data_IF_122200574251
#
_entry.id   IF_122200574251
#
_cell.length_a   1.000
_cell.length_b   1.000
_cell.length_c   1.000
_cell.angle_alpha   90.00
_cell.angle_beta   90.00
_cell.angle_gamma   90.00
#
_symmetry.space_group_name_H-M   'P 1'
#
loop_
_entity.id
_entity.type
_entity.pdbx_description
1 polymer ?
#
# COMPACT_ATOMS: atom_id res chain seq x y z
N UNK A 1 2.99 -24.70 10.81
CA UNK A 1 3.11 -24.10 12.61
C UNK A 1 1.62 -24.11 12.17
N UNK A 2 1.16 -25.11 13.90
CA UNK A 2 -0.11 -24.91 13.80
C UNK A 2 -1.15 -24.00 13.84
N UNK A 3 -2.14 -24.13 13.52
CA UNK A 3 -3.13 -22.70 13.12
C UNK A 3 -3.04 -22.53 14.74
N UNK A 4 -3.35 -21.15 15.25
CA UNK A 4 -3.14 -20.56 16.51
C UNK A 4 -5.26 -20.89 16.77
N UNK A 5 -5.17 -21.14 18.17
CA UNK A 5 -7.03 -21.83 18.59
C UNK A 5 -7.33 -20.38 18.50
N UNK A 6 -8.63 -20.03 18.53
CA UNK A 6 -9.43 -19.25 18.46
C UNK A 6 -9.34 -18.07 19.71
N UNK A 7 -9.21 -18.93 20.63
CA UNK A 7 -8.60 -18.18 22.07
C UNK A 7 -7.50 -17.27 21.68
N UNK A 8 -6.00 -17.65 20.93
CA UNK A 8 -5.04 -17.07 21.06
C UNK A 8 -5.16 -15.91 19.89
N UNK A 9 -6.47 -16.25 19.44
CA UNK A 9 -6.47 -15.37 17.81
C UNK A 9 -7.27 -13.81 18.34
N UNK A 10 -8.49 -14.62 19.34
CA UNK A 10 -9.24 -13.54 19.85
C UNK A 10 -8.23 -12.57 20.78
N UNK A 11 -7.58 -13.17 21.47
CA UNK A 11 -6.17 -12.19 22.70
C UNK A 11 -5.28 -11.11 21.80
N UNK A 12 -4.85 -11.81 20.68
CA UNK A 12 -4.18 -11.37 20.13
C UNK A 12 -4.98 -9.92 19.32
N UNK A 13 -5.87 -10.20 18.62
CA UNK A 13 -6.55 -9.29 18.54
C UNK A 13 -7.13 -7.82 19.34
N UNK A 14 -7.82 -8.32 20.30
CA UNK A 14 -7.59 -7.53 21.87
C UNK A 14 -6.84 -6.91 22.28
N UNK A 15 -5.53 -7.47 22.19
CA UNK A 15 -4.56 -6.83 22.66
C UNK A 15 -4.15 -5.62 21.77
N UNK A 16 -4.00 -5.95 20.40
CA UNK A 16 -3.97 -4.59 19.19
C UNK A 16 -4.81 -4.54 18.01
N UNK A 17 -6.06 -4.22 18.61
CA UNK A 17 -7.03 -4.34 17.28
C UNK A 17 -6.83 -3.71 16.07
N UNK A 18 -6.08 -2.56 15.73
CA UNK A 18 -5.79 -1.75 14.71
C UNK A 18 -4.67 -2.40 13.74
N UNK A 19 -3.30 -3.13 14.60
CA UNK A 19 -2.51 -4.05 14.08
C UNK A 19 -3.16 -4.88 13.68
N UNK A 20 -3.88 -5.81 14.17
CA UNK A 20 -5.58 -6.87 13.89
C UNK A 20 -5.54 -6.41 12.12
N UNK A 21 -6.21 -5.71 12.16
CA UNK A 21 -7.23 -4.33 11.21
C UNK A 21 -6.74 -4.39 9.93
N UNK A 22 -4.78 -3.73 10.45
CA UNK A 22 -4.07 -3.50 9.01
C UNK A 22 -3.70 -4.76 8.65
N UNK A 23 -3.53 -6.24 9.35
CA UNK A 23 -3.38 -7.48 8.74
C UNK A 23 -4.33 -8.25 7.47
N UNK A 24 -5.49 -7.52 8.31
CA UNK A 24 -6.43 -8.04 7.41
C UNK A 24 -7.12 -7.35 6.25
N UNK A 25 -6.60 -5.88 6.28
CA UNK A 25 -6.20 -5.06 5.40
C UNK A 25 -5.86 -5.31 4.17
N UNK A 26 -4.24 -5.60 4.30
CA UNK A 26 -3.35 -6.08 3.51
C UNK A 26 -3.21 -7.07 3.00
N UNK A 27 -3.96 -8.66 3.94
CA UNK A 27 -4.66 -9.87 3.55
C UNK A 27 -5.39 -9.43 2.20
N UNK A 28 -6.56 -8.76 2.81
CA UNK A 28 -7.78 -8.39 1.58
C UNK A 28 -7.33 -7.67 0.07
N UNK A 29 -6.21 -6.71 0.37
CA UNK A 29 -5.52 -6.22 -1.18
C UNK A 29 -4.90 -6.86 -1.79
N UNK A 30 -3.90 -8.07 -0.88
CA UNK A 30 -3.31 -9.44 -1.29
C UNK A 30 -4.33 -10.10 -2.58
N UNK A 31 -5.61 -10.61 -1.95
CA UNK A 31 -6.16 -11.29 -2.01
C UNK A 31 -6.68 -10.77 -3.22
N UNK A 32 -7.49 -9.48 -3.42
CA UNK A 32 -8.74 -8.61 -4.39
C UNK A 32 -7.85 -8.72 -5.64
N UNK A 33 -6.24 -8.16 -5.28
CA UNK A 33 -5.54 -8.15 -6.64
C UNK A 33 -5.63 -9.06 -7.79
N UNK A 34 -5.52 -8.30 -8.91
CA UNK A 34 -5.14 -9.34 -10.30
C UNK A 34 -3.54 -10.02 -10.12
N UNK A 35 -2.77 -9.90 -9.43
CA UNK A 35 -1.51 -10.06 -9.26
C UNK A 35 -1.60 -11.39 -7.60
N UNK A 36 -3.19 -11.91 -7.50
CA UNK A 36 -3.24 -12.40 -6.47
C UNK A 36 -2.17 -13.90 -5.79
N UNK A 37 -2.32 -14.45 -7.24
CA UNK A 37 -1.19 -15.95 -7.08
C UNK A 37 0.37 -15.13 -6.84
N UNK A 38 0.88 -14.08 -7.24
CA UNK A 38 2.08 -13.93 -6.81
C UNK A 38 2.53 -12.83 -5.55
N UNK A 39 1.30 -11.90 -4.71
CA UNK A 39 1.21 -11.14 -4.00
C UNK A 39 0.78 -12.07 -2.83
N UNK A 40 -0.21 -13.37 -2.98
CA UNK A 40 -0.95 -13.34 -1.87
C UNK A 40 -0.04 -14.33 -1.45
N UNK A 41 1.17 -14.39 -0.61
CA UNK A 41 2.29 -15.03 0.45
C UNK A 41 2.46 -14.25 1.48
N UNK A 42 2.58 -15.45 2.63
CA UNK A 42 1.90 -16.95 2.35
C UNK A 42 0.30 -16.92 2.16
N UNK A 43 0.47 -18.20 1.58
CA UNK A 43 -1.23 -18.22 1.28
C UNK A 43 -1.60 -19.86 1.78
N UNK A 44 -3.20 -19.47 2.77
CA UNK A 44 -3.59 -19.96 3.90
C UNK A 44 -4.02 -21.75 3.35
N UNK A 45 -2.86 -22.37 3.66
CA UNK A 45 -2.99 -23.97 2.97
C UNK A 45 -4.20 -24.74 3.11
N UNK A 46 -5.13 -23.62 4.26
CA UNK A 46 -6.64 -24.51 4.10
C UNK A 46 -7.17 -24.51 2.66
N UNK A 47 -7.55 -23.81 2.35
CA UNK A 47 -7.54 -22.95 0.84
C UNK A 47 -6.71 -23.46 -0.58
N UNK A 48 -5.78 -24.54 0.07
CA UNK A 48 -4.86 -25.26 -1.25
C UNK A 48 -4.72 -26.27 -1.07
N UNK A 49 -5.18 -27.28 -2.04
CA UNK A 49 -5.19 -28.06 -2.38
C UNK A 49 -4.07 -29.03 -3.32
N UNK A 50 -3.04 -29.76 -2.85
CA UNK A 50 -1.52 -29.58 -3.85
C UNK A 50 -1.37 -28.36 -4.04
N UNK A 51 -1.56 -28.56 -5.63
CA UNK A 51 -0.62 -27.00 -6.44
C UNK A 51 -1.58 -26.32 -6.67
N UNK A 52 -3.08 -26.83 -6.10
CA UNK A 52 -3.92 -25.66 -6.89
C UNK A 52 -4.53 -25.01 -5.82
N UNK A 53 -4.83 -23.41 -5.58
CA UNK A 53 -4.75 -22.93 -4.80
C UNK A 53 -6.29 -22.03 -5.02
N UNK A 54 -7.74 -21.97 -4.19
CA UNK A 54 -8.80 -22.19 -4.49
C UNK A 54 -8.86 -20.32 -4.37
N UNK A 55 -8.88 -19.87 -4.71
CA UNK A 55 -9.11 -18.21 -4.39
C UNK A 55 -10.41 -17.82 -4.40
N UNK A 56 -11.60 -18.77 -5.03
CA UNK A 56 -12.96 -18.17 -5.21
C UNK A 56 -13.25 -18.57 -4.32
N UNK A 57 -13.55 -19.92 -3.09
CA UNK A 57 -13.67 -19.94 -1.90
C UNK A 57 -13.05 -19.24 -0.86
N UNK A 58 -12.00 -18.95 -1.16
CA UNK A 58 -11.01 -17.89 -0.12
C UNK A 58 -11.58 -16.19 -0.60
N UNK A 59 -11.67 -15.59 -1.55
CA UNK A 59 -13.25 -14.82 -1.60
C UNK A 59 -14.20 -14.87 -1.36
N UNK A 60 -15.36 -15.81 -1.64
CA UNK A 60 -16.40 -15.72 -0.69
C UNK A 60 -16.38 -15.73 0.58
N UNK A 61 -15.39 -16.33 1.12
CA UNK A 61 -15.49 -16.31 3.06
C UNK A 61 -14.60 -15.13 3.31
N UNK A 62 -13.57 -14.48 3.01
CA UNK A 62 -13.17 -13.14 3.12
C UNK A 62 -14.15 -12.07 2.51
N UNK A 63 -15.21 -12.02 1.84
CA UNK A 63 -16.24 -11.50 2.06
C UNK A 63 -17.15 -11.50 2.89
N UNK A 64 -17.36 -12.48 3.83
CA UNK A 64 -18.18 -12.48 4.63
C UNK A 64 -17.45 -12.23 6.50
N UNK A 65 -16.63 -11.99 6.26
CA UNK A 65 -15.78 -11.06 7.23
C UNK A 65 -16.60 -10.01 7.96
N UNK A 66 -17.07 -9.84 8.84
CA UNK A 66 -17.23 -8.68 9.99
C UNK A 66 -16.30 -7.95 10.09
N UNK A 67 -16.83 -6.40 10.28
CA UNK A 67 -15.64 -5.73 11.08
C UNK A 67 -14.95 -6.24 12.48
N UNK A 68 -13.68 -5.90 12.73
CA UNK A 68 -13.26 -6.80 14.05
C UNK A 68 -13.69 -5.91 15.28
N UNK A 69 -14.47 -4.97 15.39
CA UNK A 69 -15.20 -4.28 16.87
C UNK A 69 -16.38 -4.86 16.64
N UNK A 70 -17.32 -5.41 15.69
CA UNK A 70 -18.29 -6.55 15.92
C UNK A 70 -17.83 -8.04 16.28
N UNK A 71 -16.88 -8.54 15.86
CA UNK A 71 -16.18 -9.55 16.07
C UNK A 71 -15.88 -9.55 17.70
N UNK A 72 -14.97 -8.31 17.76
CA UNK A 72 -15.05 -7.55 19.71
C UNK A 72 -15.13 -6.64 20.23
N UNK A 73 -15.93 -6.44 20.87
CA UNK A 73 -17.08 -5.28 21.84
C UNK A 73 -15.90 -4.87 22.72
N UNK A 74 -15.43 -3.84 22.20
CA UNK A 74 -14.93 -3.12 22.48
C UNK A 74 -13.89 -1.67 22.11
N UNK A 75 -13.58 -0.43 22.35
CA UNK A 75 -12.55 0.47 21.77
C UNK A 75 -11.85 1.26 22.50
N UNK A 76 -10.73 1.49 21.93
CA UNK A 76 -9.73 2.68 22.64
C UNK A 76 -9.02 3.55 21.72
N UNK A 77 -8.33 4.74 22.05
CA UNK A 77 -8.26 5.83 21.64
C UNK A 77 -6.56 5.98 21.27
N UNK A 78 -5.40 6.41 20.51
CA UNK A 78 -4.19 6.23 20.20
C UNK A 78 -3.23 7.60 19.39
N UNK A 79 -4.49 8.51 19.55
CA UNK A 79 -3.24 9.49 18.24
C UNK A 79 -2.08 9.64 18.85
N UNK A 80 -1.87 10.01 20.23
CA UNK A 80 -0.60 10.97 20.89
C UNK A 80 0.48 9.91 20.54
N UNK A 81 0.94 8.97 21.07
CA UNK A 81 1.51 7.39 20.51
C UNK A 81 2.53 7.76 18.79
N UNK A 82 1.35 7.66 18.72
CA UNK A 82 1.58 7.66 16.89
C UNK A 82 2.61 8.44 15.85
N UNK A 83 1.77 10.00 16.86
CA UNK A 83 2.58 10.98 16.67
C UNK A 83 4.36 11.04 16.73
N UNK A 84 4.51 10.94 18.09
CA UNK A 84 6.32 11.05 18.60
C UNK A 84 6.94 9.99 17.99
N UNK A 85 6.43 8.78 17.53
CA UNK A 85 6.90 8.10 16.75
C UNK A 85 7.63 8.21 15.54
N UNK A 86 6.75 9.25 14.83
CA UNK A 86 6.83 9.32 13.58
C UNK A 86 7.99 10.61 13.83
N UNK A 87 7.82 11.38 14.80
CA UNK A 87 8.94 12.52 14.49
C UNK A 87 10.36 11.98 15.11
N UNK A 88 10.29 10.97 15.78
CA UNK A 88 11.83 10.04 16.23
C UNK A 88 12.06 9.22 14.94
N UNK A 89 10.87 8.87 13.82
CA UNK A 89 10.90 7.93 12.09
C UNK A 89 11.87 9.24 11.88
N UNK A 90 11.36 10.51 11.63
CA UNK A 90 11.87 11.75 10.97
C UNK A 90 13.18 12.20 11.33
N UNK A 91 13.09 12.00 12.87
CA UNK A 91 15.05 12.31 13.17
C UNK A 91 15.66 10.74 12.81
N UNK A 92 15.16 10.20 12.38
CA UNK A 92 16.56 8.85 11.98
C UNK A 92 16.77 8.89 10.27
N UNK A 93 15.65 9.29 9.66
CA UNK A 93 15.32 9.28 8.23
C UNK A 93 16.19 10.61 7.59
N UNK A 94 16.54 11.40 8.37
CA UNK A 94 16.35 13.02 7.83
C UNK A 94 15.24 13.98 7.81
N UNK A 95 15.57 15.15 7.96
CA UNK A 95 14.26 15.87 8.22
C UNK A 95 13.58 16.09 6.60
N UNK A 96 12.39 16.38 6.37
CA UNK A 96 12.21 16.52 4.87
C UNK A 96 12.61 17.31 3.94
N UNK A 97 12.62 17.20 2.72
CA UNK A 97 13.61 18.73 2.50
C UNK A 97 11.86 19.34 1.52
N UNK A 98 10.85 18.63 1.45
CA UNK A 98 9.58 19.04 0.91
C UNK A 98 8.38 18.77 1.78
N UNK A 99 7.75 19.54 2.20
CA UNK A 99 6.55 19.00 3.08
C UNK A 99 6.01 17.93 2.82
N UNK A 100 5.98 16.46 3.60
CA UNK A 100 4.94 15.27 3.29
C UNK A 100 4.04 15.55 4.22
N UNK A 101 2.53 14.99 4.28
CA UNK A 101 1.49 14.39 4.50
C UNK A 101 1.70 13.40 6.00
N UNK A 102 1.81 13.68 6.61
CA UNK A 102 1.50 13.08 8.25
C UNK A 102 0.92 11.62 7.97
N UNK A 103 1.32 10.23 8.00
CA UNK A 103 0.10 9.14 8.03
C UNK A 103 -0.31 8.95 9.38
N UNK A 104 -1.78 8.71 8.47
CA UNK A 104 -2.91 8.89 9.77
C UNK A 104 -2.90 7.38 11.00
N UNK A 105 -2.20 6.60 10.20
CA UNK A 105 -1.56 5.06 11.56
C UNK A 105 -0.19 5.02 10.75
N UNK A 106 0.62 4.35 12.20
CA UNK A 106 1.95 4.12 12.51
C UNK A 106 2.20 2.67 12.70
N UNK A 107 3.07 1.46 12.64
CA UNK A 107 2.77 0.68 12.99
C UNK A 107 4.45 0.20 13.41
N UNK A 108 5.04 -0.71 13.86
CA UNK A 108 6.25 -1.19 14.27
C UNK A 108 5.95 -2.56 14.11
N UNK A 109 7.04 -3.47 13.49
CA UNK A 109 7.43 -4.91 13.07
C UNK A 109 7.95 -5.20 14.40
N UNK A 110 7.60 -6.09 15.56
CA UNK A 110 8.64 -6.99 15.93
C UNK A 110 8.76 -8.39 15.48
N UNK A 111 10.10 -8.45 14.83
CA UNK A 111 10.83 -9.59 14.97
C UNK A 111 10.56 -10.92 15.66
N UNK A 112 10.85 -11.86 15.89
CA UNK A 112 10.86 -13.66 16.66
C UNK A 112 12.20 -13.53 17.18
N UNK A 113 12.18 -13.48 18.47
CA UNK A 113 13.46 -13.74 19.40
C UNK A 113 15.02 -14.49 18.00
N UNK A 114 15.05 -15.53 17.39
CA UNK A 114 15.84 -16.31 16.08
C UNK A 114 16.10 -15.17 14.90
N UNK A 115 15.10 -14.24 14.52
CA UNK A 115 15.47 -13.53 13.19
C UNK A 115 15.88 -12.00 13.88
N UNK A 116 15.59 -11.78 15.46
CA UNK A 116 16.00 -10.70 15.34
C UNK A 116 17.44 -10.72 15.18
N UNK A 117 17.65 -11.78 16.56
CA UNK A 117 19.28 -12.06 17.18
C UNK A 117 20.00 -12.05 15.52
N UNK A 118 19.86 -12.95 14.67
CA UNK A 118 20.26 -13.01 13.34
C UNK A 118 20.57 -11.64 12.75
N UNK A 119 19.81 -11.13 12.70
CA UNK A 119 19.76 -9.44 12.03
C UNK A 119 20.78 -8.65 12.92
N UNK A 120 21.13 -8.63 14.38
CA UNK A 120 22.15 -7.88 14.79
C UNK A 120 23.55 -8.32 14.81
N UNK A 121 23.33 -10.38 15.03
CA UNK A 121 24.50 -10.79 14.50
C UNK A 121 25.46 -9.93 13.18
N UNK A 122 24.16 -10.59 11.90
CA UNK A 122 24.86 -9.67 10.86
C UNK A 122 25.31 -8.35 10.70
N UNK A 123 24.42 -7.74 11.56
CA UNK A 123 24.54 -5.78 11.69
C UNK A 123 26.37 -5.90 12.76
N UNK A 124 26.61 -6.82 13.53
CA UNK A 124 27.69 -6.58 14.14
C UNK A 124 27.93 -5.10 14.31
N UNK A 125 29.19 -4.74 14.58
CA UNK A 125 29.87 -3.66 14.89
C UNK A 125 29.30 -1.87 14.40
N UNK A 126 28.40 -2.67 13.03
CA UNK A 126 28.44 -1.66 11.59
C UNK A 126 27.09 -0.90 12.45
N UNK A 127 27.03 0.56 11.31
CA UNK A 127 25.60 1.54 11.55
C UNK A 127 24.22 0.92 11.14
N UNK A 128 23.47 1.18 11.78
CA UNK A 128 22.66 1.45 10.81
C UNK A 128 21.67 2.62 10.04
N UNK A 129 21.30 2.27 9.03
CA UNK A 129 20.42 3.17 8.22
C UNK A 129 18.75 2.95 7.98
N UNK A 130 18.14 4.36 8.15
CA UNK A 130 17.09 4.32 8.05
C UNK A 130 15.97 4.69 6.38
N UNK A 131 15.60 4.16 5.73
CA UNK A 131 15.25 4.51 4.23
C UNK A 131 13.83 3.79 4.14
N UNK A 132 13.18 4.69 3.19
CA UNK A 132 11.81 4.34 3.25
C UNK A 132 11.96 3.25 1.72
N UNK A 133 10.75 2.44 1.45
CA UNK A 133 10.37 1.82 0.31
C UNK A 133 8.94 2.09 0.21
N UNK A 134 8.49 2.61 -1.06
CA UNK A 134 6.98 2.91 -1.56
C UNK A 134 6.88 1.32 -1.99
N UNK A 135 5.50 1.16 -2.39
CA UNK A 135 4.78 -0.12 -3.06
C UNK A 135 3.68 0.04 -3.06
N UNK A 136 3.00 -0.89 -4.07
CA UNK A 136 1.43 -0.53 -3.89
C UNK A 136 1.09 -1.51 -2.75
N UNK A 137 -0.22 -1.12 -2.05
CA UNK A 137 -0.51 -1.73 -1.80
C UNK A 137 -1.11 -3.16 -1.20
N UNK A 138 -1.39 -3.77 -2.30
CA UNK A 138 -1.67 -5.37 -2.29
C UNK A 138 -0.10 -5.97 -1.75
N UNK A 139 1.19 -5.79 -2.23
CA UNK A 139 2.45 -5.93 -1.95
C UNK A 139 2.80 -6.11 -0.65
N UNK A 140 1.85 -5.69 0.11
CA UNK A 140 2.65 -5.88 1.58
C UNK A 140 2.59 -6.80 2.27
N UNK A 141 1.12 -7.32 2.34
CA UNK A 141 1.02 -8.67 2.97
C UNK A 141 2.39 -9.86 2.56
N UNK A 142 2.83 -9.85 1.51
CA UNK A 142 4.04 -10.63 1.14
C UNK A 142 5.07 -10.07 1.84
N UNK A 143 5.20 -8.79 2.06
CA UNK A 143 6.17 -7.82 2.10
C UNK A 143 6.62 -7.68 3.81
N UNK A 144 5.44 -7.99 4.60
CA UNK A 144 5.69 -8.00 6.38
C UNK A 144 5.88 -9.83 6.29
N UNK A 145 5.63 -10.69 5.55
CA UNK A 145 5.60 -12.02 5.89
C UNK A 145 7.77 -12.38 5.19
N UNK A 146 7.57 -11.75 4.20
CA UNK A 146 8.79 -12.85 3.85
C UNK A 146 9.90 -11.37 3.23
N UNK A 147 9.47 -10.32 3.84
CA UNK A 147 10.86 -9.38 3.17
C UNK A 147 10.19 -8.70 1.89
N UNK A 148 11.68 -7.72 1.71
CA UNK A 148 11.75 -7.14 0.43
C UNK A 148 12.44 -7.85 -0.35
N UNK A 149 11.98 -8.59 -1.52
CA UNK A 149 12.63 -9.68 -2.49
C UNK A 149 13.40 -9.06 -3.04
N UNK A 150 15.14 -8.59 -3.10
CA UNK A 150 15.90 -7.74 -4.33
C UNK A 150 15.61 -8.51 -5.78
N UNK A 151 15.43 -9.95 -5.93
CA UNK A 151 15.20 -10.30 -6.77
C UNK A 151 14.30 -10.05 -7.75
N UNK A 152 12.90 -9.71 -7.34
CA UNK A 152 11.96 -9.60 -8.15
C UNK A 152 11.95 -7.93 -9.14
N UNK A 153 12.98 -7.39 -8.78
CA UNK A 153 12.93 -6.14 -9.45
C UNK A 153 14.19 -6.59 -10.40
N UNK A 154 13.85 -6.88 -11.36
CA UNK A 154 14.59 -7.75 -12.63
C UNK A 154 14.93 -6.56 -13.42
N UNK A 155 14.08 -5.28 -13.61
CA UNK A 155 13.60 -3.90 -14.38
C UNK A 155 14.01 -2.96 -13.91
N UNK A 156 15.48 -2.48 -13.66
CA UNK A 156 15.57 -1.08 -13.14
C UNK A 156 16.86 -0.34 -13.67
N UNK A 157 16.81 1.08 -13.62
CA UNK A 157 17.86 1.58 -14.32
C UNK A 157 18.92 1.58 -13.80
N UNK A 158 19.02 1.54 -12.58
CA UNK A 158 20.80 1.31 -11.96
C UNK A 158 21.02 0.26 -11.21
N UNK A 159 20.16 -1.20 -12.17
CA UNK A 159 20.81 -2.36 -11.94
C UNK A 159 19.70 -2.85 -10.79
N UNK A 160 20.14 -4.68 -10.21
CA UNK A 160 19.13 -5.40 -9.66
C UNK A 160 19.60 -4.86 -8.26
N UNK A 161 18.36 -4.94 -7.30
CA UNK A 161 18.42 -4.61 -5.81
C UNK A 161 17.09 -4.29 -5.35
N UNK A 162 16.60 -3.54 -4.24
CA UNK A 162 15.40 -3.39 -3.41
C UNK A 162 15.95 -1.75 -3.33
N UNK A 163 15.11 -1.23 -4.46
CA UNK A 163 14.93 0.55 -3.81
C UNK A 163 14.47 1.22 -2.67
N UNK A 164 15.45 2.06 -2.20
CA UNK A 164 15.14 2.24 -1.23
C UNK A 164 15.00 3.64 -1.29
N UNK A 165 14.78 4.79 -0.30
CA UNK A 165 14.91 6.58 -0.55
C UNK A 165 15.25 7.13 1.05
N UNK A 166 15.96 8.01 0.98
CA UNK A 166 15.72 8.80 2.45
C UNK A 166 14.63 9.84 2.30
N UNK A 167 14.13 10.22 0.91
CA UNK A 167 13.06 10.59 1.55
C UNK A 167 11.74 10.64 1.54
N UNK A 168 11.36 10.44 2.13
CA UNK A 168 9.69 10.12 1.70
C UNK A 168 8.64 10.99 1.27
N UNK A 169 8.67 11.71 0.87
CA UNK A 169 7.88 12.66 -1.04
C UNK A 169 8.59 11.35 -1.82
N UNK A 170 9.16 11.10 -2.39
CA UNK A 170 9.79 10.00 -3.41
C UNK A 170 8.85 8.75 -2.93
N UNK A 171 9.67 8.43 -2.22
CA UNK A 171 8.00 6.97 -1.41
C UNK A 171 7.20 6.95 -1.35
N UNK A 172 6.06 7.98 -1.38
CA UNK A 172 5.18 8.29 -1.49
C UNK A 172 4.57 8.46 -2.91
N UNK A 173 5.31 8.36 -3.81
CA UNK A 173 5.43 8.33 -5.46
C UNK A 173 4.95 7.20 -5.88
N UNK A 174 5.71 6.21 -5.07
CA UNK A 174 5.57 4.73 -5.35
C UNK A 174 4.31 3.91 -5.03
N UNK A 175 3.95 4.39 -3.63
CA UNK A 175 2.82 4.16 -2.56
C UNK A 175 1.59 4.97 -2.96
N UNK A 176 0.68 4.17 -4.33
CA UNK A 176 -0.58 4.68 -4.80
C UNK A 176 -1.28 4.31 -3.74
N UNK A 177 -2.81 4.94 -3.18
CA UNK A 177 -4.15 3.95 -2.94
C UNK A 177 -4.16 2.99 -3.30
N UNK A 178 -4.80 1.95 -2.96
CA UNK A 178 -4.95 0.90 -2.98
C UNK A 178 -6.22 0.40 -2.17
N UNK A 179 -7.25 -0.66 -2.69
CA UNK A 179 -8.23 -0.86 -2.10
C UNK A 179 -8.17 -2.34 -0.87
N UNK A 180 -7.89 -1.76 0.30
CA UNK A 180 -7.39 -2.76 1.48
C UNK A 180 -9.10 -3.72 1.93
N UNK A 181 -9.41 -3.30 2.72
CA UNK A 181 -10.88 -4.42 3.77
C UNK A 181 -12.08 -3.50 3.44
N UNK A 182 -13.38 -3.79 3.31
CA UNK A 182 -14.39 -2.70 2.91
C UNK A 182 -14.68 -2.73 4.47
N UNK A 183 -14.65 -3.20 5.12
CA UNK A 183 -15.34 -2.98 7.23
C UNK A 183 -13.66 -3.02 8.01
N UNK A 184 -12.45 -2.69 7.42
CA UNK A 184 -11.40 -1.99 8.18
C UNK A 184 -11.87 -0.40 8.55
N UNK A 185 -11.13 -1.10 9.94
CA UNK A 185 -11.11 0.25 10.77
C UNK A 185 -10.66 1.23 10.23
N UNK A 186 -9.40 1.52 9.77
CA UNK A 186 -8.39 2.56 8.71
C UNK A 186 -9.29 2.69 7.71
N UNK A 187 -9.97 2.23 7.02
CA UNK A 187 -10.89 2.94 6.22
C UNK A 187 -10.42 2.09 4.86
N UNK A 188 -11.51 1.76 3.84
CA UNK A 188 -11.22 0.59 2.71
C UNK A 188 -10.04 1.12 1.95
N UNK A 189 -9.45 2.70 1.39
CA UNK A 189 -8.74 2.78 0.80
C UNK A 189 -7.70 3.46 1.50
N UNK A 190 -6.11 2.42 1.39
CA UNK A 190 -5.32 3.03 2.12
C UNK A 190 -4.03 2.74 0.86
N UNK A 191 -2.78 3.44 1.24
CA UNK A 191 -1.59 3.60 0.74
C UNK A 191 -0.94 3.41 1.97
N UNK A 192 0.52 3.02 1.63
CA UNK A 192 1.35 2.37 2.80
C UNK A 192 2.87 2.27 2.22
N UNK A 193 3.53 3.21 3.15
CA UNK A 193 4.94 2.82 2.84
C UNK A 193 5.84 2.24 4.18
N UNK A 194 7.08 1.80 3.51
CA UNK A 194 8.09 0.66 4.68
C UNK A 194 9.28 1.53 4.63
N UNK A 195 9.16 2.14 6.66
CA UNK A 195 10.51 2.30 6.96
C UNK A 195 11.44 1.11 6.97
N UNK A 196 12.65 1.05 6.49
CA UNK A 196 13.74 -0.33 6.64
C UNK A 196 14.49 -0.01 7.29
N UNK A 197 14.98 -0.54 8.34
CA UNK A 197 16.28 -1.13 9.01
C UNK A 197 17.17 -1.46 8.21
N UNK A 198 18.64 -0.70 7.55
CA UNK A 198 19.45 -1.27 6.90
C UNK A 198 21.00 -1.13 7.30
N UNK A 199 21.36 -2.26 7.03
CA UNK A 199 22.93 -2.20 8.01
C UNK A 199 23.94 -1.46 6.85
N UNK A 200 24.57 -0.69 7.49
CA UNK A 200 25.59 0.27 6.95
C UNK A 200 26.87 -0.52 6.15
N UNK A 201 26.71 -1.16 4.94
CA UNK A 201 27.36 -2.19 4.28
C UNK A 201 28.22 -1.91 3.22
N UNK A 202 29.17 -2.27 2.58
CA UNK A 202 29.75 -1.97 1.07
C UNK A 202 28.60 -2.40 0.14
N UNK A 203 27.82 -3.53 0.35
CA UNK A 203 26.67 -4.25 -0.74
C UNK A 203 25.66 -3.00 -0.69
N UNK A 204 24.98 -2.02 0.41
CA UNK A 204 24.35 -1.01 0.12
C UNK A 204 25.20 -0.27 -0.88
N UNK A 205 24.43 0.22 -2.18
CA UNK A 205 24.65 1.17 -2.95
C UNK A 205 24.27 2.91 -2.98
N UNK A 206 24.89 3.52 -2.56
CA UNK A 206 24.36 4.93 -2.27
C UNK A 206 25.31 6.12 -2.19
N UNK A 207 25.15 7.19 -2.77
CA UNK A 207 25.79 8.15 -2.25
C UNK A 207 26.09 9.00 -1.11
N UNK A 208 26.28 8.69 -0.17
CA UNK A 208 26.05 9.24 0.91
C UNK A 208 27.42 10.52 1.33
N UNK A 209 26.88 11.38 2.18
CA UNK A 209 27.64 12.11 2.41
C UNK A 209 28.57 11.63 4.08
N UNK A 210 30.20 12.00 3.95
CA UNK A 210 30.74 11.42 4.94
C UNK A 210 30.40 12.14 6.27
N UNK A 211 30.40 11.28 7.64
CA UNK A 211 29.80 11.99 8.56
C UNK A 211 30.40 13.02 9.18
N UNK A 212 31.96 13.61 8.82
CA UNK A 212 32.85 14.61 9.38
C UNK A 212 33.09 15.61 7.54
N UNK A 213 32.69 15.12 6.36
CA UNK A 213 32.72 16.39 5.58
C UNK A 213 32.10 16.32 4.36
N UNK A 214 31.75 17.63 4.20
CA UNK A 214 30.93 17.97 2.56
C UNK A 214 31.10 17.16 1.60
N UNK A 215 32.19 16.47 1.44
CA UNK A 215 32.65 15.77 0.64
C UNK A 215 31.70 14.11 0.26
N UNK A 216 31.04 13.54 -0.74
CA UNK A 216 30.34 13.01 -1.23
C UNK A 216 31.05 11.29 -1.78
N UNK A 217 30.87 10.59 -0.69
CA UNK A 217 31.72 9.29 -0.96
C UNK A 217 30.82 8.30 -1.97
N UNK A 218 31.59 8.77 -2.96
CA UNK A 218 31.12 7.96 -4.65
C UNK A 218 31.77 6.49 -4.53
N UNK A 219 32.63 6.07 -3.74
CA UNK A 219 32.92 4.59 -3.66
C UNK A 219 31.77 3.38 -3.99
N UNK A 220 30.49 4.01 -3.33
CA UNK A 220 29.78 2.80 -3.70
C UNK A 220 28.23 3.40 -4.63
N UNK A 221 28.61 4.48 -4.88
CA UNK A 221 27.52 5.09 -6.11
C UNK A 221 27.41 4.42 -7.28
N UNK A 222 27.89 3.22 -7.92
CA UNK A 222 27.81 2.38 -8.68
C UNK A 222 27.58 0.94 -8.46
N UNK A 223 26.46 0.30 -9.52
CA UNK A 223 26.16 -1.30 -9.75
C UNK A 223 26.84 -1.54 -10.47
N UNK A 224 27.78 -2.76 -10.91
CA UNK A 224 28.24 -3.73 -11.97
C UNK A 224 27.73 -3.24 -12.89
N UNK A 225 27.11 -3.16 -14.07
CA UNK A 225 26.15 -3.29 -15.33
C UNK A 225 25.25 -2.37 -15.15
N UNK A 226 25.07 -1.49 -14.08
CA UNK A 226 24.23 -0.21 -14.35
C UNK A 226 24.55 0.45 -15.77
N UNK A 227 23.10 0.12 -16.15
CA UNK A 227 23.02 1.07 -17.55
C UNK A 227 22.47 2.72 -17.22
N UNK A 228 21.88 3.01 -15.90
CA UNK A 228 21.58 4.69 -15.97
C UNK A 228 22.65 5.37 -15.28
N UNK A 229 23.60 4.72 -15.10
CA UNK A 229 24.92 4.99 -14.24
C UNK A 229 24.97 4.51 -12.99
N UNK A 230 25.66 6.22 -12.13
CA UNK A 230 25.72 6.45 -10.43
C UNK A 230 24.26 6.63 -10.12
N UNK A 231 24.02 5.94 -9.04
CA UNK A 231 22.75 5.86 -7.74
C UNK A 231 22.46 7.31 -7.77
N UNK A 232 21.36 8.36 -7.83
CA UNK A 232 21.38 9.24 -7.47
C UNK A 232 21.04 9.51 -5.83
N UNK A 233 21.82 10.56 -5.52
CA UNK A 233 21.87 11.11 -3.70
C UNK A 233 20.50 10.78 -2.69
N UNK A 234 19.68 10.46 -3.28
CA UNK A 234 18.37 10.59 -2.08
C UNK A 234 18.27 8.79 -2.03
N UNK A 235 18.46 7.85 -2.92
CA UNK A 235 18.21 6.45 -3.24
C UNK A 235 19.42 5.53 -3.08
N UNK A 236 18.63 4.58 -2.00
CA UNK A 236 19.93 3.54 -1.68
C UNK A 236 19.59 1.92 -2.73
N UNK A 237 20.19 1.20 -2.87
CA UNK A 237 20.04 0.15 -3.65
C UNK A 237 20.85 -0.99 -2.45
N UNK A 238 20.00 -2.20 -2.27
CA UNK A 238 20.09 -2.96 -1.42
C UNK A 238 20.26 -4.30 -2.07
N UNK A 239 21.14 -5.02 -2.25
CA UNK A 239 21.45 -6.16 -3.07
C UNK A 239 21.09 -7.11 -2.13
N UNK A 240 21.44 -7.21 -1.15
CA UNK A 240 21.28 -8.47 -0.19
C UNK A 240 20.03 -8.40 0.74
N UNK A 241 19.33 -9.12 0.85
CA UNK A 241 17.82 -9.23 1.30
C UNK A 241 18.09 -9.29 3.01
N UNK A 242 19.51 -9.91 3.46
CA UNK A 242 19.53 -10.07 5.08
C UNK A 242 20.46 -8.97 5.22
N UNK A 243 20.71 -7.83 4.62
CA UNK A 243 21.12 -6.38 5.29
C UNK A 243 20.08 -5.54 5.18
N UNK A 244 18.67 -5.46 5.12
CA UNK A 244 17.95 -5.13 5.42
C UNK A 244 16.78 -5.51 6.19
N UNK A 245 15.75 -5.02 6.93
CA UNK A 245 14.49 -5.53 7.22
C UNK A 245 13.03 -4.60 7.45
N UNK A 246 12.14 -4.82 7.20
CA UNK A 246 10.80 -3.58 7.22
C UNK A 246 10.81 -3.43 9.20
N UNK A 247 10.90 -1.93 9.51
CA UNK A 247 11.21 -1.95 10.83
C UNK A 247 9.40 -1.40 11.03
N UNK A 248 9.21 -0.48 10.30
CA UNK A 248 7.70 0.57 10.44
C UNK A 248 6.65 0.85 9.22
N UNK A 249 5.72 0.68 9.88
CA UNK A 249 4.92 0.95 8.29
C UNK A 249 4.02 2.20 8.56
N UNK A 250 4.18 3.30 7.63
CA UNK A 250 3.63 4.34 7.54
C UNK A 250 2.10 3.99 6.17
N UNK A 251 1.15 4.31 7.43
CA UNK A 251 -0.44 3.97 7.09
C UNK A 251 -1.01 5.57 6.38
N UNK A 252 -1.84 5.73 4.96
CA UNK A 252 -2.49 6.90 5.16
C UNK A 252 -3.52 6.16 4.46
N UNK A 253 -4.87 6.67 5.08
CA UNK A 253 -6.53 6.64 5.25
C UNK A 253 -6.62 7.60 4.03
N UNK A 254 -7.14 6.81 2.72
CA UNK A 254 -7.78 8.06 2.13
C UNK A 254 -9.51 8.47 2.84
N UNK A 255 -9.04 9.58 3.00
CA UNK A 255 -10.16 10.40 3.62
C UNK A 255 -11.82 10.47 3.01
N UNK A 256 -12.41 9.51 3.06
CA UNK A 256 -13.77 9.45 2.04
C UNK A 256 -14.75 11.04 3.10
N UNK A 257 -14.83 12.05 1.81
CA UNK A 257 -15.77 13.15 2.27
C UNK A 257 -16.71 12.27 2.55
N UNK A 258 -17.22 12.38 3.73
CA UNK A 258 -18.06 12.94 4.72
C UNK A 258 -19.14 12.79 3.77
N UNK A 259 -20.05 11.66 3.46
CA UNK A 259 -21.28 12.24 2.37
C UNK A 259 -22.29 12.94 3.42
N UNK A 260 -22.44 14.71 3.11
CA UNK A 260 -23.24 15.34 3.44
C UNK A 260 -24.33 14.41 2.77
N UNK A 261 -25.52 14.24 3.03
CA UNK A 261 -26.85 13.68 2.96
C UNK A 261 -27.13 14.10 1.47
N UNK A 262 -27.11 14.28 0.67
CA UNK A 262 -27.32 14.24 -1.30
C UNK A 262 -27.71 13.00 -1.63
N UNK A 263 -28.20 12.05 -1.08
CA UNK A 263 -29.20 10.78 -1.64
C UNK A 263 -30.01 11.19 -3.22
N UNK A 264 -29.66 12.14 -3.89
CA UNK A 264 -30.44 12.39 -5.09
C UNK A 264 -29.20 12.63 -5.84
N UNK A 265 -28.13 12.83 -5.77
CA UNK A 265 -27.09 13.26 -6.80
C UNK A 265 -26.10 12.27 -7.05
N UNK A 266 -26.24 10.87 -6.29
CA UNK A 266 -25.25 10.03 -6.95
C UNK A 266 -25.33 8.70 -7.53
N UNK A 267 -26.88 8.98 -7.91
CA UNK A 267 -27.39 8.05 -8.94
C UNK A 267 -27.33 8.52 -10.41
N UNK A 268 -27.35 9.58 -10.52
CA UNK A 268 -27.12 10.37 -12.05
C UNK A 268 -25.55 10.52 -12.08
N UNK A 269 -24.39 10.44 -11.06
CA UNK A 269 -23.02 10.52 -10.99
C UNK A 269 -22.83 8.82 -11.65
N UNK A 270 -23.16 7.81 -10.90
CA UNK A 270 -22.73 6.31 -11.41
C UNK A 270 -23.34 6.14 -12.81
N UNK A 271 -24.35 6.46 -13.22
CA UNK A 271 -24.90 6.06 -14.39
C UNK A 271 -25.18 7.09 -15.69
N UNK A 272 -23.97 7.90 -15.10
CA UNK A 272 -23.56 9.26 -16.07
C UNK A 272 -23.85 8.92 -17.79
N UNK A 273 -23.46 7.36 -17.86
CA UNK A 273 -22.91 7.21 -19.41
C UNK A 273 -24.55 7.01 -19.68
N UNK A 274 -25.51 6.29 -19.19
CA UNK A 274 -27.01 5.32 -19.59
C UNK A 274 -27.57 6.67 -19.31
N UNK A 275 -27.49 7.70 -18.73
CA UNK A 275 -28.30 9.02 -18.93
C UNK A 275 -27.69 10.00 -20.15
N UNK A 276 -26.63 10.08 -20.56
CA UNK A 276 -26.53 10.37 -21.97
C UNK A 276 -26.63 9.45 -23.07
N UNK A 277 -26.53 8.57 -23.57
CA UNK A 277 -27.17 7.48 -23.96
C UNK A 277 -29.05 7.72 -23.91
N UNK A 278 -29.56 7.87 -23.22
CA UNK A 278 -31.08 8.36 -23.14
C UNK A 278 -31.57 9.77 -23.56
N UNK A 279 -30.45 10.53 -22.95
CA UNK A 279 -30.83 12.14 -23.89
C UNK A 279 -30.62 11.85 -25.37
N UNK A 280 -29.41 10.94 -26.04
CA UNK A 280 -29.02 11.31 -27.02
C UNK A 280 -29.97 10.27 -28.06
N UNK A 281 -30.60 9.29 -27.43
CA UNK A 281 -31.74 8.93 -28.08
C UNK A 281 -32.50 9.71 -28.40
N UNK A 282 -32.95 10.21 -27.11
CA UNK A 282 -34.26 11.16 -26.91
C UNK A 282 -34.22 12.14 -27.93
N UNK A 283 -32.74 12.97 -27.92
CA UNK A 283 -32.85 14.02 -29.34
C UNK A 283 -33.23 13.33 -30.23
N UNK A 284 -32.57 12.42 -31.13
CA UNK A 284 -32.65 11.77 -32.61
C UNK A 284 -34.15 11.21 -32.60
N UNK A 285 -35.05 10.99 -31.24
CA UNK A 285 -36.50 10.74 -31.75
C UNK A 285 -36.82 11.91 -31.78
N UNK A 286 -36.67 13.12 -31.36
CA UNK A 286 -37.35 14.44 -31.28
C UNK A 286 -36.82 14.94 -32.77
N UNK A 287 -35.67 15.17 -33.30
CA UNK A 287 -35.38 15.39 -34.30
C UNK A 287 -36.14 14.19 -35.26
N UNK A 288 -36.33 13.32 -35.45
CA UNK A 288 -37.09 12.05 -36.48
C UNK A 288 -38.51 12.89 -36.18
N UNK A 289 -39.02 13.32 -35.31
CA UNK A 289 -40.77 13.64 -35.13
C UNK A 289 -40.47 15.31 -35.74
N UNK A 290 -39.96 15.96 -35.41
CA UNK A 290 -39.88 17.00 -36.15
C UNK A 290 -39.63 16.89 -38.10
N UNK A 291 -38.86 16.20 -38.56
CA UNK A 291 -38.75 16.02 -39.40
C UNK A 291 -39.26 14.95 -40.22
N UNK A 292 -40.58 14.06 -39.36
CA UNK A 292 -41.66 13.66 -40.34
C UNK A 292 -42.78 14.36 -40.56
N UNK A 293 -42.97 13.82 -42.08
CA UNK A 293 -44.14 14.73 -42.93
C UNK A 293 -45.08 14.60 -42.46
N UNK A 294 -45.79 13.38 -40.86
CA UNK A 294 -46.92 13.78 -40.21
C UNK A 294 -46.77 14.93 -39.08
N UNK A 295 -45.65 15.30 -38.63
CA UNK A 295 -45.80 16.48 -37.66
C UNK A 295 -45.68 17.18 -38.22
N UNK A 296 -45.26 17.58 -39.74
CA UNK A 296 -45.25 18.94 -40.77
C UNK A 296 -46.18 18.90 -40.98
N UNK A 297 -47.01 18.35 -41.53
CA UNK A 297 -48.37 18.17 -41.88
C UNK A 297 -49.45 18.52 -40.84
N UNK A 298 -49.38 17.91 -39.60
CA UNK A 298 -50.48 18.81 -38.23
C UNK A 298 -49.55 20.43 -38.04
N UNK A 299 -48.60 20.36 -37.92
CA UNK A 299 -48.23 21.95 -37.73
C UNK A 299 -48.72 22.80 -38.60
N UNK A 300 -48.45 22.49 -40.06
CA UNK A 300 -48.73 23.30 -40.98
C UNK A 300 -50.90 23.51 -40.84
N UNK A 301 -50.89 22.37 -40.06
CA UNK A 301 -52.63 22.97 -40.08
C UNK A 301 -52.76 23.29 -39.11
N UNK A 302 -52.32 23.82 -37.77
CA UNK A 302 -52.85 24.44 -36.97
C UNK A 302 -52.17 25.84 -36.63
N UNK A 303 -51.62 26.12 -38.19
CA UNK A 303 -51.10 27.71 -38.17
C UNK A 303 -52.36 28.20 -39.14
N UNK A 304 -53.21 27.51 -39.54
CA UNK A 304 -53.95 28.39 -40.42
C UNK A 304 -55.28 28.53 -39.52
#
# INVERSE_FOLDING_TARGET
MQPAGWAAVREAVGRDMLAADLRCSLFASALQSYKRDSVLRPFPTSYARHDCKDFEALLADASKLPNLKELLQSSGDKDKRARDLFEKIQKLTGAPHTPVPVPDFLFEIEYSNPANAKFYETKGERDLIYAFHGSRLENFHSIIHNGLHCHLNKTSLFGEGTYLTSDLSLALIYSPHGLGWQHSLLGPILSCVAVCEVIDHPDVKCQMKKKDSKEIDRRRARIKHSEGGDIPPKYFVVTNNQLLRVKYLLVYSQKQPKSRASSQLSWFSSHWFTVMISLYLLLLLIVSAINSSAFQHFWNRAKR
#
